data_IF_367716836102
#
_entry.id   IF_367716836102
#
_cell.length_a   1.000
_cell.length_b   1.000
_cell.length_c   1.000
_cell.angle_alpha   90.00
_cell.angle_beta   90.00
_cell.angle_gamma   90.00
#
_symmetry.space_group_name_H-M   'P 1'
#
loop_
_entity.id
_entity.type
_entity.pdbx_description
1 polymer ?
#
# COMPACT_ATOMS: atom_id res chain seq x y z
N UNK A 1 11.85 4.15 0.15
CA UNK A 1 12.49 3.00 0.49
C UNK A 1 11.49 1.95 0.51
N UNK A 2 10.34 2.37 0.88
CA UNK A 2 9.65 0.77 1.27
C UNK A 2 8.87 -0.08 -0.11
N UNK A 3 8.75 0.77 -1.38
CA UNK A 3 8.30 0.45 -2.81
C UNK A 3 9.15 0.77 -3.76
N UNK A 4 10.51 1.08 -3.37
CA UNK A 4 11.46 1.26 -4.36
C UNK A 4 12.00 0.24 -5.34
N UNK A 5 11.74 -1.23 -4.87
CA UNK A 5 11.89 -2.02 -5.80
C UNK A 5 10.85 -2.64 -6.07
N UNK A 6 9.48 -2.09 -6.16
CA UNK A 6 8.17 -2.89 -6.55
C UNK A 6 7.69 -1.82 -7.58
N UNK A 7 8.01 -2.22 -8.95
CA UNK A 7 7.89 -1.79 -10.11
C UNK A 7 6.07 -1.31 -10.34
N UNK A 8 5.29 -1.90 -9.93
CA UNK A 8 3.98 -1.65 -10.26
C UNK A 8 3.47 -0.65 -8.66
N UNK A 9 4.18 0.03 -8.23
CA UNK A 9 4.35 0.83 -7.13
C UNK A 9 4.95 2.27 -7.07
N UNK A 10 4.27 3.26 -7.26
CA UNK A 10 4.89 4.72 -7.32
C UNK A 10 4.35 5.28 -6.23
N UNK A 11 5.45 6.31 -5.62
CA UNK A 11 5.51 7.39 -4.28
C UNK A 11 6.05 8.85 -5.58
N UNK A 12 5.30 9.73 -5.46
CA UNK A 12 5.83 10.76 -6.05
C UNK A 12 6.74 11.40 -5.58
N UNK A 13 8.24 12.10 -6.25
CA UNK A 13 9.06 12.79 -6.03
C UNK A 13 8.51 13.69 -5.06
N UNK A 14 9.64 13.73 -4.13
CA UNK A 14 9.19 15.10 -2.84
C UNK A 14 10.09 15.89 -3.87
N UNK A 15 9.42 17.37 -3.85
CA UNK A 15 10.72 18.60 -4.28
C UNK A 15 11.19 19.56 -2.90
N UNK A 16 11.93 19.43 -2.68
CA UNK A 16 12.39 19.29 -1.30
C UNK A 16 12.33 20.84 -0.83
N UNK A 17 13.45 21.58 -2.34
CA UNK A 17 13.37 22.95 -2.22
C UNK A 17 11.87 23.82 -2.22
N UNK A 18 10.66 23.19 -2.71
CA UNK A 18 9.55 23.66 -2.73
C UNK A 18 8.37 23.32 -1.30
N UNK A 19 9.04 22.47 -0.86
CA UNK A 19 8.36 22.08 0.49
C UNK A 19 8.81 22.59 1.58
N UNK A 20 7.49 23.06 2.86
CA UNK A 20 8.19 23.44 4.31
C UNK A 20 7.04 22.91 5.00
N UNK A 21 7.21 23.21 6.42
CA UNK A 21 5.94 22.77 7.32
C UNK A 21 4.54 22.89 7.08
N UNK A 22 4.58 23.47 6.14
CA UNK A 22 2.62 23.61 5.77
C UNK A 22 2.42 23.49 4.38
N UNK A 23 3.11 23.30 3.38
CA UNK A 23 3.29 22.79 2.10
C UNK A 23 4.33 21.64 1.74
N UNK A 24 3.84 20.63 1.52
CA UNK A 24 4.12 19.67 0.94
C UNK A 24 4.08 19.77 -0.78
N UNK A 25 5.29 19.32 -1.56
CA UNK A 25 5.09 19.68 -3.15
C UNK A 25 6.27 18.49 -3.44
N UNK A 26 5.54 17.89 -4.97
CA UNK A 26 5.67 16.96 -4.86
C UNK A 26 5.42 16.89 -7.25
N UNK A 27 5.89 15.25 -7.35
CA UNK A 27 5.65 15.15 -8.65
C UNK A 27 4.21 15.23 -8.89
N UNK A 28 3.51 15.94 -10.06
CA UNK A 28 1.99 15.86 -10.47
C UNK A 28 2.18 14.88 -11.56
N UNK A 29 1.42 13.80 -10.78
CA UNK A 29 0.82 12.89 -11.46
C UNK A 29 -0.19 12.74 -12.32
N UNK A 30 -0.07 12.58 -13.77
CA UNK A 30 -1.61 12.69 -14.41
C UNK A 30 -1.66 10.74 -13.77
N UNK A 31 -3.53 10.91 -13.73
CA UNK A 31 -4.02 9.53 -13.81
C UNK A 31 -5.40 9.44 -13.31
N UNK A 32 -6.23 8.81 -13.24
CA UNK A 32 -7.44 7.71 -13.17
C UNK A 32 -7.20 7.91 -11.39
N UNK A 33 -8.22 8.20 -10.82
CA UNK A 33 -8.72 8.07 -9.32
C UNK A 33 -9.15 6.44 -9.54
N UNK A 34 -8.70 5.74 -8.41
CA UNK A 34 -8.91 3.75 -8.71
C UNK A 34 -10.35 4.14 -8.14
N UNK A 35 -11.19 5.31 -7.60
CA UNK A 35 -12.76 4.81 -7.78
C UNK A 35 -13.42 5.01 -8.94
N UNK A 36 -12.43 5.35 -10.08
CA UNK A 36 -13.25 5.31 -11.29
C UNK A 36 -12.30 4.26 -12.25
N UNK A 37 -11.46 3.56 -11.79
CA UNK A 37 -11.06 2.08 -11.85
C UNK A 37 -12.44 1.04 -13.22
N UNK A 38 -12.96 1.27 -12.53
CA UNK A 38 -14.34 0.47 -13.22
C UNK A 38 -14.92 1.05 -14.68
N UNK A 39 -14.27 2.57 -15.10
CA UNK A 39 -14.80 3.39 -16.29
C UNK A 39 -14.14 3.23 -16.84
N UNK A 40 -12.57 2.29 -16.97
CA UNK A 40 -11.38 2.30 -17.78
C UNK A 40 -11.90 0.89 -18.77
N UNK A 41 -12.08 1.08 -19.72
CA UNK A 41 -12.87 -0.47 -20.49
C UNK A 41 -11.43 -1.50 -21.04
N UNK A 42 -10.41 -0.89 -20.83
CA UNK A 42 -9.45 -1.71 -21.07
C UNK A 42 -8.02 -1.71 -19.48
N UNK A 43 -8.64 -1.18 -19.05
CA UNK A 43 -7.93 -1.92 -17.70
C UNK A 43 -7.65 -2.69 -17.03
N UNK A 44 -6.52 -3.55 -16.64
CA UNK A 44 -6.29 -4.44 -16.26
C UNK A 44 -6.88 -4.58 -15.04
N UNK A 45 -7.97 -4.56 -14.04
CA UNK A 45 -8.32 -4.15 -13.06
C UNK A 45 -7.91 -4.94 -11.86
N UNK A 46 -8.33 -6.94 -12.59
CA UNK A 46 -7.48 -7.84 -11.48
C UNK A 46 -6.38 -7.16 -10.85
N UNK A 47 -4.87 -7.10 -12.03
CA UNK A 47 -3.91 -6.94 -12.03
C UNK A 47 -3.67 -5.77 -10.78
N UNK A 48 -4.50 -4.82 -10.96
CA UNK A 48 -4.50 -3.36 -10.16
C UNK A 48 -4.78 -3.71 -8.77
N UNK A 49 -6.01 -4.23 -8.19
CA UNK A 49 -6.55 -5.05 -6.87
C UNK A 49 -5.29 -5.85 -6.59
N UNK A 50 -4.69 -6.90 -7.10
CA UNK A 50 -4.11 -7.27 -6.15
C UNK A 50 -2.41 -6.53 -6.46
N UNK A 51 -2.24 -5.56 -6.68
CA UNK A 51 -1.25 -5.12 -6.82
C UNK A 51 -1.40 -3.87 -5.48
N UNK A 52 -2.47 -3.64 -5.10
CA UNK A 52 -3.06 -3.15 -3.90
C UNK A 52 -3.05 -3.93 -2.72
N UNK A 53 -3.66 -4.72 -2.65
CA UNK A 53 -3.80 -6.51 -1.80
C UNK A 53 -1.82 -6.45 -1.74
N UNK A 54 -1.07 -6.83 -2.42
CA UNK A 54 0.20 -7.04 -2.47
C UNK A 54 0.89 -5.67 -1.52
N UNK A 55 0.53 -4.48 -2.00
CA UNK A 55 1.08 -2.84 -1.58
C UNK A 55 0.47 -3.09 0.37
N UNK A 56 -0.50 -3.41 0.20
CA UNK A 56 -1.36 -3.13 1.48
C UNK A 56 -0.42 -4.32 2.57
N UNK A 57 -0.53 -5.45 2.33
CA UNK A 57 0.54 -6.71 2.61
C UNK A 57 1.60 -6.88 3.10
N UNK A 58 2.25 -6.18 2.48
CA UNK A 58 3.68 -5.49 2.38
C UNK A 58 4.00 -4.86 3.10
N UNK A 59 3.11 -3.58 3.91
CA UNK A 59 3.50 -3.02 4.53
C UNK A 59 2.78 -3.46 6.01
N UNK A 60 2.53 -4.09 5.64
CA UNK A 60 0.99 -4.51 7.27
C UNK A 60 2.57 -5.58 7.75
N UNK A 61 2.42 -6.79 7.04
CA UNK A 61 3.64 -8.04 7.47
C UNK A 61 4.67 -8.03 6.93
N UNK A 62 5.51 -7.59 6.13
CA UNK A 62 7.06 -7.45 5.60
C UNK A 62 7.44 -6.31 6.39
N UNK A 63 6.92 -4.99 6.23
CA UNK A 63 7.89 -3.46 6.27
C UNK A 63 7.35 -3.03 8.03
N UNK A 64 5.84 -3.36 8.42
CA UNK A 64 5.13 -2.91 9.94
C UNK A 64 5.43 -1.18 9.59
N UNK A 65 5.39 -1.00 8.29
CA UNK A 65 5.13 0.79 8.33
C UNK A 65 3.96 0.45 7.55
N UNK A 66 3.05 1.12 8.00
CA UNK A 66 1.56 0.83 7.62
C UNK A 66 0.63 2.19 7.78
N UNK A 67 0.28 2.56 6.09
CA UNK A 67 -0.73 3.89 5.47
C UNK A 67 -1.98 3.46 6.86
N UNK A 68 -1.95 4.73 7.22
CA UNK A 68 -3.53 4.92 8.42
C UNK A 68 -4.26 5.37 7.60
N UNK A 69 -4.18 5.70 6.39
CA UNK A 69 -5.48 6.44 5.77
C UNK A 69 -5.07 5.98 4.12
N UNK A 70 -5.23 4.82 4.11
CA UNK A 70 -5.07 4.34 2.78
C UNK A 70 -6.81 4.10 1.78
N UNK A 71 -7.71 5.73 1.61
CA UNK A 71 -8.65 5.86 1.35
C UNK A 71 -8.55 5.78 -0.51
N UNK A 72 -9.48 5.68 -0.95
CA UNK A 72 -9.71 5.60 -2.73
C UNK A 72 -9.12 6.85 -3.68
N UNK A 73 -9.25 8.37 -2.47
CA UNK A 73 -8.72 9.49 -2.92
C UNK A 73 -7.26 9.51 -3.02
N UNK A 74 -6.63 8.76 -2.43
CA UNK A 74 -4.82 9.03 -2.33
C UNK A 74 -4.29 8.46 -3.21
N UNK A 75 -5.09 7.58 -4.17
CA UNK A 75 -4.54 6.58 -5.42
C UNK A 75 -5.11 6.81 -6.80
N UNK A 76 -4.11 7.14 -7.17
CA UNK A 76 -3.97 6.99 -8.74
C UNK A 76 -3.55 5.95 -9.58
N UNK A 77 -4.20 5.64 -10.41
CA UNK A 77 -3.81 4.47 -11.55
C UNK A 77 -3.18 5.70 -13.18
N UNK A 78 -1.98 5.09 -13.03
CA UNK A 78 -0.92 6.24 -13.93
C UNK A 78 -0.72 4.90 -15.65
N UNK A 79 -0.88 4.83 -16.56
CA UNK A 79 -0.05 4.59 -17.69
C UNK A 79 1.50 4.27 -17.57
N UNK A 80 1.61 3.51 -17.51
CA UNK A 80 3.46 2.98 -17.76
C UNK A 80 3.73 2.68 -18.82
N UNK A 81 4.28 2.26 -19.64
CA UNK A 81 5.30 1.54 -20.43
C UNK A 81 5.50 0.37 -20.71
N UNK A 82 6.25 0.43 -19.32
CA UNK A 82 7.30 -1.02 -19.19
C UNK A 82 6.21 -2.11 -18.16
N UNK A 83 5.16 -1.93 -17.33
CA UNK A 83 4.89 -2.30 -16.68
C UNK A 83 3.07 -2.23 -16.36
N UNK A 84 2.25 -0.97 -17.86
CA UNK A 84 1.50 -1.57 -18.07
C UNK A 84 0.51 -0.24 -17.19
N UNK A 85 0.84 0.15 -16.09
CA UNK A 85 0.42 1.01 -15.16
C UNK A 85 1.36 1.26 -13.83
N UNK A 86 1.34 2.03 -13.14
CA UNK A 86 1.22 2.21 -11.66
C UNK A 86 0.41 2.47 -10.71
N UNK A 87 0.19 1.96 -9.85
CA UNK A 87 -0.61 2.57 -8.78
C UNK A 87 0.21 3.45 -7.92
N UNK A 88 -0.06 4.53 -7.75
CA UNK A 88 0.50 5.89 -7.15
C UNK A 88 -0.24 5.93 -6.03
N UNK A 89 0.34 6.30 -4.67
CA UNK A 89 -0.30 6.27 -3.18
C UNK A 89 0.21 7.84 -3.37
N UNK A 90 0.14 9.05 -3.16
CA UNK A 90 -0.34 10.04 -3.50
C UNK A 90 0.08 10.70 -1.36
N UNK A 91 -0.93 10.48 -0.79
CA UNK A 91 -0.81 10.56 0.56
C UNK A 91 0.26 9.83 1.64
N UNK A 92 1.03 10.57 2.55
CA UNK A 92 1.98 9.93 2.90
C UNK A 92 2.03 10.38 4.73
N UNK A 93 0.96 10.86 4.83
CA UNK A 93 0.99 12.06 6.35
C UNK A 93 0.36 11.17 7.28
N UNK A 94 0.17 9.93 6.87
CA UNK A 94 -0.94 9.75 7.99
C UNK A 94 0.22 7.82 8.03
N UNK A 95 0.81 7.72 8.82
CA UNK A 95 1.66 6.05 8.73
C UNK A 95 1.62 5.87 10.51
N UNK A 96 1.82 4.66 10.93
CA UNK A 96 1.57 3.86 12.25
C UNK A 96 3.08 2.86 11.39
N UNK A 97 3.96 2.96 12.81
CA UNK A 97 4.67 1.51 12.62
C UNK A 97 4.29 0.86 13.69
N UNK A 98 4.35 -0.76 12.93
CA UNK A 98 4.25 -1.70 14.40
C UNK A 98 4.91 -2.29 14.81
N UNK A 99 4.88 -2.68 16.48
CA UNK A 99 5.65 -3.42 16.98
C UNK A 99 6.02 -4.48 16.27
N UNK A 100 7.44 -5.35 16.70
CA UNK A 100 7.67 -6.07 15.91
C UNK A 100 7.30 -7.40 16.30
N UNK A 101 7.04 -7.32 17.63
CA UNK A 101 6.04 -8.43 18.23
C UNK A 101 4.44 -8.77 18.30
N UNK A 102 3.91 -7.14 18.31
CA UNK A 102 2.53 -7.57 17.64
C UNK A 102 2.82 -7.77 16.27
N UNK A 103 3.38 -7.10 14.89
CA UNK A 103 3.42 -7.88 13.57
C UNK A 103 3.58 -9.37 13.92
N UNK A 104 4.29 -10.13 14.45
CA UNK A 104 4.69 -11.53 14.45
C UNK A 104 3.13 -12.07 15.02
N UNK A 105 2.77 -11.35 16.08
CA UNK A 105 1.52 -12.30 16.49
C UNK A 105 0.41 -12.05 15.37
N UNK A 106 0.01 -11.08 15.07
CA UNK A 106 -0.73 -10.66 13.73
C UNK A 106 -0.82 -12.15 12.44
N UNK A 107 0.80 -12.08 12.12
CA UNK A 107 1.05 -12.97 10.82
C UNK A 107 0.84 -14.27 11.68
N UNK A 108 0.83 -14.76 12.90
CA UNK A 108 0.43 -15.96 13.67
C UNK A 108 -1.07 -16.50 13.25
N UNK A 109 -1.53 -14.79 13.81
CA UNK A 109 -3.19 -14.89 13.64
C UNK A 109 -3.85 -15.30 12.14
N UNK A 110 -3.00 -14.89 11.45
CA UNK A 110 -3.56 -14.93 9.70
C UNK A 110 -3.13 -16.39 9.07
N UNK A 111 -2.25 -16.99 9.68
CA UNK A 111 -1.60 -18.22 9.15
C UNK A 111 -2.60 -19.16 9.71
N UNK A 112 -2.90 -18.88 11.09
CA UNK A 112 -3.28 -19.77 11.94
C UNK A 112 -4.92 -20.15 11.12
N UNK A 113 -5.81 -19.31 11.01
CA UNK A 113 -6.75 -18.41 10.39
C UNK A 113 -7.39 -19.65 8.67
N UNK A 114 -5.88 -19.30 7.85
CA UNK A 114 -6.20 -19.82 6.79
C UNK A 114 -6.00 -21.05 6.69
N UNK A 115 -4.56 -21.73 8.37
CA UNK A 115 -4.53 -23.22 8.23
C UNK A 115 -5.87 -24.17 8.94
N UNK A 116 -6.70 -23.17 9.43
CA UNK A 116 -7.72 -23.55 10.28
C UNK A 116 -7.08 -24.44 11.64
N UNK A 117 -6.21 -23.86 11.94
CA UNK A 117 -5.07 -24.25 13.32
C UNK A 117 -5.65 -23.43 14.51
N UNK A 118 -6.82 -24.14 15.27
CA UNK A 118 -6.98 -23.28 16.40
C UNK A 118 -6.22 -23.31 17.46
N UNK A 119 -5.04 -23.95 18.02
CA UNK A 119 -4.06 -23.58 18.62
C UNK A 119 -3.00 -22.56 18.21
N UNK A 120 -3.13 -22.72 17.07
CA UNK A 120 -2.46 -21.50 16.58
C UNK A 120 -3.30 -19.93 16.73
N UNK A 121 -3.99 -20.47 16.36
CA UNK A 121 -4.73 -18.85 16.65
C UNK A 121 -5.18 -18.75 18.47
N UNK A 122 -5.03 -19.57 19.42
CA UNK A 122 -5.09 -18.84 20.78
C UNK A 122 -3.71 -18.42 20.44
N UNK A 123 -2.75 -19.19 20.58
CA UNK A 123 -1.44 -18.71 21.05
C UNK A 123 -1.01 -17.05 20.66
N UNK A 124 -1.33 -16.74 19.50
CA UNK A 124 -1.18 -15.78 18.48
C UNK A 124 -1.92 -14.71 19.39
N UNK A 125 -2.96 -14.78 19.95
CA UNK A 125 -3.40 -14.00 20.92
C UNK A 125 -3.59 -13.65 22.15
N UNK A 126 -2.88 -14.76 22.90
CA UNK A 126 -2.69 -14.79 24.08
C UNK A 126 -0.64 -14.62 24.42
N UNK A 127 0.10 -14.72 23.72
CA UNK A 127 1.52 -14.72 23.38
C UNK A 127 2.03 -13.11 23.13
#
# INVERSE_FOLDING_TARGET
EAFREDPLVKVPEIYAGLTSERVLTMEFIHGVKIEHLNEIPSAPKAKVIATLENAVAKMIFVDGFVHGDLHTGNMLITPNDKTGFNLVLLDHGLYRELEERFRTSYCLLWRSLVAGDVDGLTKAVTG
#
